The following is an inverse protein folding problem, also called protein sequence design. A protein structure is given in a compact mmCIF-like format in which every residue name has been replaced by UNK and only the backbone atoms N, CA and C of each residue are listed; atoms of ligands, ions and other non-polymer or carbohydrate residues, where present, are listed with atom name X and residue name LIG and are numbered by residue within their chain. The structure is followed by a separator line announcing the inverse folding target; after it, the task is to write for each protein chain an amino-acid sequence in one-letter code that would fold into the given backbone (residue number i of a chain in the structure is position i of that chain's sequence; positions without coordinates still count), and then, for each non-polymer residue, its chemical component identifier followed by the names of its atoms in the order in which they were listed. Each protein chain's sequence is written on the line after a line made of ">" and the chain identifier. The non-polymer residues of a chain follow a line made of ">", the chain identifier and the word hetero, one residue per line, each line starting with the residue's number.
data_IF_761170994318
#
_entry.id   IF_761170994318
#
_cell.length_a   1.000
_cell.length_b   1.000
_cell.length_c   1.000
_cell.angle_alpha   90.00
_cell.angle_beta   90.00
_cell.angle_gamma   90.00
#
_symmetry.space_group_name_H-M   'P 1'
#
loop_
_entity.id
_entity.type
_entity.pdbx_description
1 polymer ?
#
# COMPACT_ATOMS: atom_id res chain seq x y z
N UNK A 1 -9.23 40.77 31.91
CA UNK A 1 -8.31 39.94 31.50
C UNK A 1 -8.81 39.06 30.04
N UNK A 2 -7.77 38.85 29.13
CA UNK A 2 -8.33 37.64 28.26
C UNK A 2 -7.86 36.72 28.69
N UNK A 3 -9.02 35.58 28.11
CA UNK A 3 -9.05 34.18 28.50
C UNK A 3 -7.40 33.61 27.91
N UNK A 4 -7.00 34.24 26.88
CA UNK A 4 -5.71 33.52 25.80
C UNK A 4 -4.52 33.68 26.23
N UNK A 5 -4.64 34.37 27.39
CA UNK A 5 -3.28 34.72 28.65
C UNK A 5 -2.54 33.54 29.08
N UNK A 6 -3.31 32.78 29.12
CA UNK A 6 -2.96 31.16 29.94
C UNK A 6 -2.63 30.05 28.99
N UNK A 7 -2.44 30.40 27.35
CA UNK A 7 -1.90 29.54 26.52
C UNK A 7 -0.92 29.99 25.44
N UNK A 8 -0.33 29.43 25.34
CA UNK A 8 0.97 29.65 24.38
C UNK A 8 0.58 29.89 23.19
N UNK A 9 0.88 31.13 22.56
CA UNK A 9 0.10 31.22 21.11
C UNK A 9 1.03 30.83 20.04
N UNK A 10 1.20 30.36 19.21
CA UNK A 10 2.49 30.48 18.16
C UNK A 10 1.54 30.55 16.82
N UNK A 11 2.16 30.94 15.75
CA UNK A 11 2.28 30.69 14.53
C UNK A 11 2.57 29.47 14.06
N UNK A 12 1.61 28.45 13.80
CA UNK A 12 1.38 26.92 12.84
C UNK A 12 0.25 27.12 12.47
N UNK A 13 0.77 26.35 11.12
CA UNK A 13 -0.80 25.58 10.36
C UNK A 13 -0.67 24.23 10.35
N UNK A 14 -1.51 23.84 10.23
CA UNK A 14 -1.67 22.52 10.16
C UNK A 14 -0.88 22.07 8.49
N UNK A 15 -0.02 21.18 8.56
CA UNK A 15 0.65 20.95 7.19
C UNK A 15 -0.45 20.31 6.04
N UNK A 16 -0.96 20.95 4.86
CA UNK A 16 -1.90 20.26 3.86
C UNK A 16 -1.34 19.08 3.41
N UNK A 17 0.22 18.99 3.24
CA UNK A 17 0.28 17.73 2.22
C UNK A 17 1.63 16.91 3.51
N UNK A 18 1.74 15.53 3.37
CA UNK A 18 2.88 14.94 3.69
C UNK A 18 4.10 15.29 2.81
N UNK A 19 5.15 14.84 3.68
CA UNK A 19 6.47 14.91 2.44
C UNK A 19 6.40 13.90 0.98
N UNK A 20 6.63 14.02 0.28
CA UNK A 20 6.03 12.87 -0.92
C UNK A 20 6.91 11.97 -0.83
N UNK A 21 7.82 11.46 0.11
CA UNK A 21 8.60 10.09 0.15
C UNK A 21 8.02 9.79 1.67
N UNK A 22 7.57 10.60 2.58
CA UNK A 22 6.47 9.68 3.40
C UNK A 22 5.30 9.08 2.99
N UNK A 23 4.66 10.34 2.22
CA UNK A 23 3.46 9.83 1.58
C UNK A 23 3.74 8.27 0.31
N UNK A 24 4.29 8.04 -0.60
CA UNK A 24 4.92 6.99 -1.00
C UNK A 24 4.75 5.96 0.07
N UNK A 25 5.62 5.78 1.42
CA UNK A 25 5.97 4.96 2.12
C UNK A 25 4.68 4.29 2.58
N UNK A 26 3.78 5.17 2.76
CA UNK A 26 2.94 4.88 3.42
C UNK A 26 1.54 4.35 2.31
N UNK A 27 2.11 4.69 0.90
CA UNK A 27 0.99 4.11 -0.04
C UNK A 27 1.41 2.68 -0.13
N UNK A 28 2.35 2.46 -0.06
CA UNK A 28 3.20 1.30 -0.03
C UNK A 28 2.91 0.31 1.04
N UNK A 29 3.17 1.07 2.09
CA UNK A 29 2.60 0.05 3.17
C UNK A 29 1.58 -0.26 3.85
N UNK A 30 0.30 0.56 3.17
CA UNK A 30 -1.04 -0.28 2.78
C UNK A 30 -1.33 -1.00 2.59
N UNK A 31 -0.40 -0.86 1.00
CA UNK A 31 -0.56 -2.47 0.05
C UNK A 31 -0.48 -3.08 0.98
N UNK A 32 1.20 -3.54 1.36
CA UNK A 32 1.58 -4.86 1.80
C UNK A 32 1.02 -4.83 2.97
N UNK A 33 0.21 -4.46 4.16
CA UNK A 33 -0.26 -4.53 4.69
C UNK A 33 -2.04 -5.54 4.41
N UNK A 34 -2.15 -5.38 3.52
CA UNK A 34 -3.47 -5.74 2.46
C UNK A 34 -3.04 -7.14 1.99
N UNK A 35 -1.78 -7.37 1.63
CA UNK A 35 -1.01 -8.69 1.29
C UNK A 35 -1.11 -9.23 2.17
N UNK A 36 -0.38 -8.97 3.60
CA UNK A 36 -0.36 -9.55 4.81
C UNK A 36 -1.58 -10.26 5.30
N UNK A 37 -2.41 -9.62 5.08
CA UNK A 37 -4.01 -9.66 5.59
C UNK A 37 -4.42 -10.84 4.62
N UNK A 38 -4.31 -10.47 3.76
CA UNK A 38 -5.17 -12.09 2.49
C UNK A 38 -4.33 -12.65 2.65
N UNK A 39 -2.80 -12.85 2.79
CA UNK A 39 -2.03 -13.94 3.39
C UNK A 39 -2.56 -14.75 4.37
N UNK A 40 -2.48 -14.29 5.49
CA UNK A 40 -3.19 -14.87 7.02
C UNK A 40 -4.44 -15.38 6.52
N UNK A 41 -5.68 -14.51 5.95
CA UNK A 41 -6.51 -15.32 5.64
C UNK A 41 -7.18 -16.55 4.64
N UNK A 42 -6.13 -16.40 3.70
CA UNK A 42 -5.77 -17.83 3.16
C UNK A 42 -5.05 -19.02 3.87
N UNK A 43 -4.40 -18.80 4.57
CA UNK A 43 -3.52 -19.61 5.36
C UNK A 43 -4.48 -19.85 6.24
N UNK A 44 -5.57 -19.35 6.68
CA UNK A 44 -6.96 -19.67 7.85
C UNK A 44 -7.95 -20.59 6.82
N UNK A 45 -7.99 -20.42 5.51
CA UNK A 45 -9.23 -20.71 4.69
C UNK A 45 -10.57 -20.03 4.77
N UNK A 46 -9.99 -18.55 4.55
CA UNK A 46 -10.97 -16.97 4.88
C UNK A 46 -10.86 -16.59 3.71
N UNK A 47 -11.77 -15.98 3.73
CA UNK A 47 -11.52 -14.87 2.56
C UNK A 47 -11.06 -13.36 2.99
N UNK A 48 -10.54 -12.61 2.35
CA UNK A 48 -10.39 -10.79 2.63
C UNK A 48 -10.61 -9.87 1.87
N UNK A 49 -11.67 -8.96 2.19
CA UNK A 49 -11.68 -8.05 1.25
C UNK A 49 -11.73 -6.58 2.05
N UNK A 50 -11.63 -5.57 1.54
CA UNK A 50 -11.28 -4.12 1.77
C UNK A 50 -12.92 -3.42 2.01
N UNK A 51 -12.99 -2.95 2.96
CA UNK A 51 -14.08 -2.01 2.86
C UNK A 51 -13.57 -0.84 2.35
N UNK A 52 -15.14 0.01 1.73
CA UNK A 52 -14.79 0.96 1.32
C UNK A 52 -16.31 1.39 0.95
N UNK A 53 -16.14 2.90 0.81
CA UNK A 53 -17.46 3.69 1.14
C UNK A 53 -17.04 4.26 -0.38
N UNK A 54 -18.65 4.25 -1.02
CA UNK A 54 -18.77 4.52 -2.46
C UNK A 54 -19.84 5.28 -2.50
N UNK A 55 -19.74 6.38 -2.78
CA UNK A 55 -20.94 7.56 -3.03
C UNK A 55 -21.77 7.26 -4.60
N UNK A 56 -22.80 6.80 -4.08
CA UNK A 56 -24.10 6.29 -5.18
C UNK A 56 -25.31 7.38 -5.02
N UNK A 57 -25.97 7.72 -6.37
CA UNK A 57 -26.62 8.91 -6.35
C UNK A 57 -27.84 7.63 -6.50
N UNK A 58 -29.17 7.74 -6.15
CA UNK A 58 -30.65 6.64 -6.29
C UNK A 58 -31.13 7.19 -6.88
N UNK A 59 -32.51 7.12 -7.30
CA UNK A 59 -33.46 7.83 -8.29
C UNK A 59 -33.63 8.65 -7.82
N UNK A 60 -34.08 9.53 -6.65
CA UNK A 60 -34.70 10.66 -6.45
C UNK A 60 -33.14 11.54 -6.47
N UNK A 61 -31.77 11.50 -6.87
CA UNK A 61 -30.86 12.39 -7.17
C UNK A 61 -30.24 12.55 -5.67
N UNK A 62 -30.22 12.15 -5.19
CA UNK A 62 -29.76 11.95 -3.17
C UNK A 62 -28.78 11.47 -2.86
N UNK A 63 -27.31 11.62 -3.05
CA UNK A 63 -26.09 10.74 -2.38
C UNK A 63 -25.94 10.16 -1.45
N UNK A 64 -25.79 8.85 -1.63
CA UNK A 64 -25.92 8.03 -0.40
C UNK A 64 -24.56 7.31 0.13
N UNK A 65 -23.95 6.60 1.02
CA UNK A 65 -22.71 6.65 1.11
C UNK A 65 -23.03 4.88 1.18
N UNK A 66 -22.31 3.87 0.41
CA UNK A 66 -22.74 2.20 0.58
C UNK A 66 -21.61 1.51 0.80
N UNK A 67 -21.51 0.58 1.57
CA UNK A 67 -20.38 -0.03 2.17
C UNK A 67 -20.05 -0.79 1.15
N UNK A 68 -19.14 -0.82 0.05
CA UNK A 68 -18.42 -1.78 -1.15
C UNK A 68 -17.45 -2.60 -0.06
N UNK A 69 -17.24 -3.84 -0.73
CA UNK A 69 -15.99 -4.54 -0.43
C UNK A 69 -15.23 -5.02 -1.50
N UNK A 70 -13.83 -4.73 -1.73
CA UNK A 70 -12.71 -4.70 -2.87
C UNK A 70 -11.99 -5.53 -2.48
N UNK A 71 -12.13 -6.49 -3.65
CA UNK A 71 -11.08 -7.75 -3.34
C UNK A 71 -10.26 -7.59 -3.93
N UNK A 72 -8.91 -7.81 -2.96
CA UNK A 72 -7.20 -7.72 -2.67
C UNK A 72 -6.77 -9.12 -3.80
N UNK A 73 -6.10 -8.63 -5.01
CA UNK A 73 -5.13 -9.47 -5.82
C UNK A 73 -4.05 -10.25 -5.39
N UNK A 74 -3.87 -11.18 -5.36
CA UNK A 74 -2.64 -11.58 -4.32
C UNK A 74 -1.47 -10.83 -5.45
N UNK A 75 -0.08 -10.37 -4.81
CA UNK A 75 0.87 -10.20 -5.59
C UNK A 75 1.61 -11.63 -5.29
N UNK A 76 1.36 -13.14 -5.07
CA UNK A 76 2.18 -13.94 -5.02
C UNK A 76 1.73 -14.53 -6.09
N UNK A 77 2.15 -15.67 -6.84
CA UNK A 77 1.86 -16.48 -8.02
C UNK A 77 2.65 -17.89 -7.72
N UNK A 78 2.62 -18.84 -8.35
CA UNK A 78 3.11 -20.37 -8.33
C UNK A 78 3.71 -19.99 -9.54
N UNK A 79 5.00 -20.31 -9.46
CA UNK A 79 5.64 -20.23 -11.03
C UNK A 79 6.24 -22.04 -11.57
N UNK A 80 6.33 -22.00 -12.83
CA UNK A 80 5.96 -23.40 -13.66
C UNK A 80 6.94 -24.23 -13.04
N UNK A 81 8.02 -24.49 -12.31
CA UNK A 81 8.49 -25.16 -11.42
C UNK A 81 7.81 -25.41 -9.86
N UNK A 82 6.33 -24.77 -9.53
CA UNK A 82 5.55 -25.03 -8.50
C UNK A 82 6.25 -24.66 -6.99
N UNK A 83 7.18 -23.17 -7.23
CA UNK A 83 7.61 -22.98 -6.31
C UNK A 83 6.53 -21.14 -6.03
N UNK A 84 6.66 -20.92 -5.12
CA UNK A 84 6.02 -19.30 -4.62
C UNK A 84 6.81 -18.04 -4.85
N UNK A 85 6.72 -17.16 -5.66
CA UNK A 85 7.32 -16.40 -5.58
C UNK A 85 6.39 -14.78 -5.66
N UNK A 86 6.64 -13.72 -5.36
CA UNK A 86 6.07 -12.44 -5.00
C UNK A 86 6.65 -11.26 -5.22
N UNK A 87 5.78 -10.84 -5.81
CA UNK A 87 6.31 -9.32 -6.52
C UNK A 87 5.83 -8.63 -5.66
N UNK A 88 6.86 -7.07 -5.46
CA UNK A 88 6.54 -6.22 -4.43
C UNK A 88 5.70 -4.75 -5.54
N UNK A 89 4.78 -4.77 -5.59
CA UNK A 89 4.24 -3.45 -6.37
C UNK A 89 4.05 -2.11 -5.91
N UNK A 90 4.36 -1.21 -7.18
CA UNK A 90 3.96 0.00 -6.37
C UNK A 90 2.84 0.54 -7.28
N UNK A 91 1.78 0.86 -7.32
CA UNK A 91 0.63 1.27 -8.24
C UNK A 91 0.42 0.15 -9.40
N UNK A 92 1.04 0.14 -10.41
CA UNK A 92 0.58 -0.72 -11.24
C UNK A 92 2.46 -1.56 -11.94
N UNK A 93 3.50 -0.55 -11.26
CA UNK A 93 4.45 -1.33 -11.65
C UNK A 93 5.22 -2.42 -10.36
N UNK A 94 5.87 -3.17 -10.89
CA UNK A 94 6.41 -4.41 -10.16
C UNK A 94 7.95 -3.21 -9.62
N UNK A 95 8.29 -3.87 -8.18
CA UNK A 95 9.59 -3.00 -7.71
C UNK A 95 10.60 -4.10 -8.28
N UNK A 96 11.62 -3.44 -8.67
CA UNK A 96 13.23 -4.11 -8.83
C UNK A 96 13.85 -3.94 -7.50
N UNK A 97 13.88 -5.22 -6.69
CA UNK A 97 14.36 -5.14 -5.43
C UNK A 97 16.01 -4.56 -5.31
N UNK A 98 16.24 -5.62 -6.55
CA UNK A 98 17.97 -6.09 -6.68
C UNK A 98 18.18 -5.65 -8.38
N UNK A 99 19.37 -5.47 -8.51
CA UNK A 99 19.24 -5.48 -9.65
C UNK A 99 19.19 -6.89 -11.02
N UNK A 100 18.12 -6.97 -11.67
CA UNK A 100 17.23 -7.85 -12.33
C UNK A 100 17.10 -8.71 -11.54
N UNK A 101 16.55 -8.73 -10.50
CA UNK A 101 15.56 -9.41 -9.97
C UNK A 101 14.47 -8.24 -8.93
N UNK A 102 13.06 -8.50 -8.94
CA UNK A 102 11.72 -8.47 -9.42
C UNK A 102 10.90 -9.28 -8.61
N UNK A 103 11.26 -10.47 -8.09
CA UNK A 103 10.18 -11.35 -7.32
C UNK A 103 11.04 -12.11 -6.37
N UNK A 104 10.42 -12.29 -5.12
CA UNK A 104 11.24 -13.18 -4.05
C UNK A 104 10.67 -14.72 -4.01
N UNK A 105 11.46 -15.54 -4.16
CA UNK A 105 10.97 -16.90 -3.90
C UNK A 105 10.71 -17.35 -2.11
N UNK A 106 9.52 -18.12 -2.19
CA UNK A 106 9.28 -18.49 -0.74
C UNK A 106 8.42 -19.91 -0.75
N UNK A 107 9.13 -20.72 0.09
CA UNK A 107 8.49 -21.98 0.76
C UNK A 107 7.70 -22.56 1.00
N UNK A 108 6.83 -21.27 1.45
CA UNK A 108 5.80 -22.03 2.09
C UNK A 108 4.44 -20.09 2.91
N UNK A 109 3.57 -20.87 3.08
CA UNK A 109 2.82 -19.49 3.67
C UNK A 109 3.25 -18.66 4.42
N UNK A 110 3.30 -19.63 5.81
CA UNK A 110 4.13 -18.34 6.65
C UNK A 110 5.98 -18.06 6.37
N UNK A 111 6.65 -18.41 5.44
CA UNK A 111 7.61 -18.14 5.05
C UNK A 111 6.93 -16.36 4.10
N UNK A 112 6.08 -16.46 3.27
CA UNK A 112 5.38 -15.81 2.64
C UNK A 112 5.00 -14.63 3.43
N UNK A 113 4.40 -14.48 4.35
CA UNK A 113 3.84 -13.74 5.47
C UNK A 113 5.16 -13.21 6.11
N UNK A 114 6.23 -13.84 6.47
CA UNK A 114 7.65 -13.14 7.25
C UNK A 114 8.40 -12.33 5.94
N UNK A 115 7.96 -12.49 5.05
CA UNK A 115 8.76 -12.09 3.60
C UNK A 115 7.95 -10.52 3.74
N UNK A 116 6.78 -10.56 3.82
CA UNK A 116 5.95 -9.46 3.60
C UNK A 116 6.18 -8.26 4.80
N UNK A 117 6.24 -9.07 5.77
CA UNK A 117 6.46 -7.96 7.19
C UNK A 117 7.90 -7.64 6.98
N UNK A 118 8.80 -8.19 6.89
CA UNK A 118 10.20 -7.72 5.98
C UNK A 118 10.52 -7.12 5.47
N UNK A 119 9.73 -6.62 4.14
CA UNK A 119 9.55 -5.57 3.31
C UNK A 119 8.87 -4.44 3.56
N UNK A 120 7.84 -4.57 4.60
CA UNK A 120 7.40 -3.63 5.18
C UNK A 120 7.94 -2.91 6.24
N UNK A 121 8.50 -3.84 7.31
CA UNK A 121 9.79 -2.94 7.50
C UNK A 121 11.00 -2.33 6.62
N UNK A 122 11.40 -2.68 5.74
CA UNK A 122 12.18 -2.03 4.84
C UNK A 122 12.16 -0.39 4.32
N UNK A 123 10.29 -0.43 3.83
CA UNK A 123 9.50 0.34 3.13
C UNK A 123 9.61 1.62 4.37
N UNK A 124 9.49 1.08 5.78
CA UNK A 124 9.55 2.18 6.62
C UNK A 124 10.85 2.37 7.02
N UNK A 125 11.68 1.79 7.03
CA UNK A 125 13.20 2.33 7.19
C UNK A 125 13.80 2.98 6.40
N UNK A 126 13.63 3.12 4.88
CA UNK A 126 13.86 4.47 3.84
C UNK A 126 14.73 3.11 2.64
N UNK A 127 14.37 2.31 2.74
CA UNK A 127 15.36 0.97 2.02
C UNK A 127 15.45 0.71 0.78
N UNK A 128 13.70 1.24 0.35
CA UNK A 128 12.84 0.83 -1.07
C UNK A 128 12.76 2.09 -1.69
N UNK A 129 12.95 3.32 -0.72
CA UNK A 129 12.83 4.66 -1.49
C UNK A 129 13.20 5.06 -2.60
N UNK A 130 14.49 4.82 -3.34
CA UNK A 130 15.10 4.87 -4.89
C UNK A 130 14.34 4.05 -5.65
N UNK A 131 14.01 2.85 -5.21
CA UNK A 131 13.05 2.09 -6.27
C UNK A 131 11.27 2.20 -6.46
N UNK A 132 11.09 2.77 -5.26
CA UNK A 132 9.62 3.52 -4.99
C UNK A 132 9.83 4.74 -6.47
N UNK A 133 10.89 5.86 -6.15
CA UNK A 133 10.92 6.84 -6.32
C UNK A 133 10.70 6.92 -7.97
N UNK A 134 11.93 5.53 -8.70
CA UNK A 134 12.31 5.33 -9.76
C UNK A 134 10.87 4.76 -10.37
N UNK A 135 9.84 3.93 -9.82
CA UNK A 135 8.21 3.54 -10.29
C UNK A 135 7.51 5.09 -10.60
N UNK A 136 7.43 5.76 -9.37
CA UNK A 136 6.58 7.00 -9.29
C UNK A 136 7.08 8.06 -10.68
N UNK A 137 8.24 7.91 -10.76
CA UNK A 137 9.01 8.65 -11.91
C UNK A 137 8.44 8.46 -13.12
N UNK A 138 8.05 6.64 -13.58
CA UNK A 138 8.06 5.97 -14.71
C UNK A 138 6.80 6.19 -15.48
N UNK A 139 5.88 6.13 -13.92
CA UNK A 139 3.79 6.62 -14.11
C UNK A 139 3.66 7.82 -14.61
N UNK A 140 4.68 8.74 -14.24
CA UNK A 140 4.32 10.35 -14.68
C UNK A 140 5.05 10.81 -15.82
N UNK A 141 5.88 9.88 -15.96
CA UNK A 141 6.40 9.78 -17.76
C UNK A 141 5.51 9.61 -18.56
N UNK A 142 4.55 7.81 -18.05
CA UNK A 142 3.93 7.89 -18.89
C UNK A 142 2.63 8.55 -19.28
N UNK A 143 2.27 9.60 -18.13
CA UNK A 143 1.45 10.37 -18.49
C UNK A 143 1.40 11.99 -19.22
N UNK A 144 2.90 12.22 -19.24
CA UNK A 144 3.46 13.52 -20.34
C UNK A 144 3.55 13.19 -21.71
N UNK A 145 2.28 12.97 -22.14
CA UNK A 145 2.22 12.63 -23.78
C UNK A 145 2.26 13.91 -24.64
#
# INVERSE_FOLDING_TARGET
>A
MSALQGLKLVNQRRPNALPPVLHRRRKLDTKLWEQIQLAQAQAEGNTFAVKRFKTVRDVDGVSKSIEVHKCVRPWWFITDNGKVCVNIRYGNRVLELAKGKSAIEVASAAELINTLELIRKAVSDGELDTQIDGASGAVRAGFKK
#
